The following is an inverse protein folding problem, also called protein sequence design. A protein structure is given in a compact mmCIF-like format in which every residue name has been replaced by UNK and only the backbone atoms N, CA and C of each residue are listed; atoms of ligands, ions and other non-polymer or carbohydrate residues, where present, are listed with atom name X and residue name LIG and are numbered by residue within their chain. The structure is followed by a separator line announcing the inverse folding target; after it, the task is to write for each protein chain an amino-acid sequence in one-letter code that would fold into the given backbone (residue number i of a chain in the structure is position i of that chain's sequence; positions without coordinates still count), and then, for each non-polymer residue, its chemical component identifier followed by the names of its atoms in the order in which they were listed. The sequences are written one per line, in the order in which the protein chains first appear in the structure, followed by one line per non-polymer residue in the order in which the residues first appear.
data_IF_933408192819
#
_entry.id   IF_933408192819
#
_cell.length_a   1.000
_cell.length_b   1.000
_cell.length_c   1.000
_cell.angle_alpha   90.00
_cell.angle_beta   90.00
_cell.angle_gamma   90.00
#
_symmetry.space_group_name_H-M   'P 1'
#
loop_
_entity.id
_entity.type
_entity.pdbx_description
1 polymer ?
#
# COMPACT_ATOMS: atom_id res chain seq x y z
N UNK A 1 79.13 18.85 -21.59
CA UNK A 1 78.42 18.45 -22.52
C UNK A 1 77.31 17.87 -22.06
N UNK A 2 76.63 18.01 -21.22
CA UNK A 2 75.05 18.28 -22.43
C UNK A 2 74.34 18.05 -21.02
N UNK A 3 72.93 18.61 -20.91
CA UNK A 3 72.33 19.10 -20.03
C UNK A 3 71.04 18.41 -19.33
N UNK A 4 71.09 19.03 -18.31
CA UNK A 4 69.41 18.57 -17.03
C UNK A 4 68.02 19.36 -18.34
N UNK A 5 66.94 19.00 -18.16
CA UNK A 5 65.52 19.39 -17.51
C UNK A 5 65.00 19.15 -16.44
N UNK A 6 64.42 19.53 -15.47
CA UNK A 6 63.45 20.22 -15.48
C UNK A 6 62.22 19.25 -14.83
N UNK A 7 62.14 19.27 -14.14
CA UNK A 7 60.35 19.15 -13.26
C UNK A 7 59.52 19.04 -13.80
N UNK A 8 58.51 18.55 -14.00
CA UNK A 8 57.01 18.64 -14.57
C UNK A 8 56.03 17.95 -13.35
N UNK A 9 55.18 18.77 -13.19
CA UNK A 9 53.72 18.55 -12.32
C UNK A 9 53.18 17.99 -13.21
N UNK A 10 52.65 16.40 -13.11
CA UNK A 10 51.59 16.17 -13.95
C UNK A 10 50.31 16.19 -13.19
N UNK A 11 49.76 17.30 -13.24
CA UNK A 11 47.70 17.27 -13.05
C UNK A 11 47.61 15.97 -13.50
N UNK A 12 46.75 14.56 -12.42
CA UNK A 12 46.16 14.03 -12.79
C UNK A 12 44.34 14.50 -13.07
N UNK A 13 44.42 14.68 -14.18
CA UNK A 13 43.23 14.88 -14.72
C UNK A 13 42.16 14.09 -14.28
N UNK A 14 41.12 15.07 -13.49
CA UNK A 14 39.73 14.37 -12.90
C UNK A 14 39.02 13.94 -14.12
N UNK A 15 38.81 12.17 -13.86
CA UNK A 15 38.06 11.42 -14.97
C UNK A 15 37.59 10.43 -14.23
N UNK A 16 37.12 10.28 -12.87
CA UNK A 16 36.95 9.15 -12.24
C UNK A 16 35.84 9.25 -11.36
N UNK A 17 35.16 10.83 -11.62
CA UNK A 17 33.74 10.59 -10.57
C UNK A 17 32.32 10.84 -11.62
N UNK A 18 32.12 11.22 -12.68
CA UNK A 18 31.40 12.06 -13.55
C UNK A 18 30.23 10.47 -14.32
N UNK A 19 30.81 9.18 -13.86
CA UNK A 19 29.67 8.13 -14.27
C UNK A 19 29.02 7.36 -13.47
N UNK A 20 29.34 7.76 -12.26
CA UNK A 20 29.06 6.97 -10.99
C UNK A 20 27.74 7.51 -10.12
N UNK A 21 27.16 8.38 -10.33
CA UNK A 21 26.02 9.11 -9.97
C UNK A 21 24.73 9.33 -10.98
N UNK A 22 24.60 8.53 -12.04
CA UNK A 22 23.10 8.29 -12.61
C UNK A 22 22.01 8.59 -11.40
N UNK A 23 21.83 9.00 -10.73
CA UNK A 23 20.70 9.33 -9.41
C UNK A 23 19.63 8.61 -10.11
N UNK A 24 19.34 7.17 -9.73
CA UNK A 24 18.50 6.30 -10.26
C UNK A 24 17.07 6.81 -9.99
N UNK A 25 16.27 7.75 -10.60
CA UNK A 25 15.14 7.88 -10.22
C UNK A 25 14.13 7.34 -9.39
N UNK A 26 14.14 7.41 -8.08
CA UNK A 26 13.49 6.53 -6.79
C UNK A 26 11.99 6.07 -7.39
N UNK A 27 11.35 4.61 -7.42
CA UNK A 27 9.80 4.17 -7.63
C UNK A 27 9.16 4.16 -6.39
N UNK A 28 8.03 4.64 -6.24
CA UNK A 28 7.58 5.01 -5.54
C UNK A 28 6.21 3.88 -5.75
N UNK A 29 5.53 3.44 -5.18
CA UNK A 29 4.03 2.93 -4.92
C UNK A 29 3.00 3.63 -4.22
N UNK A 30 2.61 4.72 -4.87
CA UNK A 30 1.68 5.49 -4.41
C UNK A 30 -0.16 4.34 -4.55
N UNK A 31 -0.35 4.16 -3.33
CA UNK A 31 -1.37 3.21 -2.91
C UNK A 31 -2.74 3.72 -1.99
N UNK A 32 -3.78 3.77 -2.97
CA UNK A 32 -4.61 3.90 -1.82
C UNK A 32 -5.17 2.56 -1.80
N UNK A 33 -6.09 2.16 -0.65
CA UNK A 33 -6.49 0.71 -0.06
C UNK A 33 -8.11 0.80 0.09
N UNK A 34 -8.60 1.45 -0.17
CA UNK A 34 -10.12 1.99 0.10
C UNK A 34 -10.85 1.64 -1.04
N UNK A 35 -10.97 1.15 -1.95
CA UNK A 35 -11.35 1.25 -3.11
C UNK A 35 -12.55 0.29 -2.91
N UNK A 36 -14.17 0.75 -2.69
CA UNK A 36 -15.37 -0.08 -2.79
C UNK A 36 -15.96 0.28 -1.34
N UNK A 37 -14.76 1.23 -0.52
CA UNK A 37 -16.04 1.87 0.67
C UNK A 37 -17.33 2.74 0.77
N UNK A 38 -16.94 3.71 -0.43
CA UNK A 38 -17.78 4.74 -0.95
C UNK A 38 -17.93 5.41 -2.26
N UNK A 39 -18.95 5.77 -2.75
CA UNK A 39 -19.02 5.88 -4.09
C UNK A 39 -17.98 7.43 -4.87
N UNK A 40 -17.60 7.87 -3.43
CA UNK A 40 -16.94 9.70 -3.18
C UNK A 40 -15.35 9.28 -3.61
N UNK A 41 -15.07 8.25 -2.33
CA UNK A 41 -13.59 7.72 -2.74
C UNK A 41 -13.38 6.80 -4.24
N UNK A 42 -14.54 5.53 -4.58
CA UNK A 42 -14.31 5.24 -6.00
C UNK A 42 -14.26 6.00 -6.80
N UNK A 43 -14.71 7.18 -6.55
CA UNK A 43 -15.00 8.53 -7.93
C UNK A 43 -13.37 9.33 -7.84
N UNK A 44 -13.05 9.28 -7.31
CA UNK A 44 -11.42 10.38 -6.27
C UNK A 44 -10.23 9.12 -6.96
N UNK A 45 -10.35 8.08 -6.29
CA UNK A 45 -9.57 7.29 -7.00
C UNK A 45 -9.70 6.77 -8.29
N UNK A 46 -10.33 6.90 -9.05
CA UNK A 46 -11.03 6.63 -10.45
C UNK A 46 -9.54 7.46 -11.24
N UNK A 47 -10.18 8.50 -10.83
CA UNK A 47 -9.85 9.72 -11.14
C UNK A 47 -8.25 10.51 -10.96
N UNK A 48 -8.10 9.93 -9.82
CA UNK A 48 -6.02 10.00 -9.63
C UNK A 48 -5.52 8.54 -10.59
N UNK A 49 -6.35 7.75 -10.65
CA UNK A 49 -5.68 6.41 -11.35
C UNK A 49 -5.57 7.40 -12.79
N UNK A 50 -6.90 7.94 -13.75
CA UNK A 50 -6.55 8.17 -14.80
C UNK A 50 -5.60 9.49 -14.91
N UNK A 51 -5.33 10.22 -14.16
CA UNK A 51 -4.36 11.45 -14.29
C UNK A 51 -3.07 10.83 -13.97
N UNK A 52 -2.77 9.59 -13.66
CA UNK A 52 -1.30 8.79 -13.13
C UNK A 52 -0.85 9.39 -12.12
N UNK A 53 -1.72 10.06 -11.21
CA UNK A 53 -0.99 10.84 -9.41
C UNK A 53 -1.41 9.80 -8.34
N UNK A 54 -1.84 8.03 -8.99
CA UNK A 54 -1.83 6.85 -8.04
C UNK A 54 -1.19 5.70 -8.83
N UNK A 55 -0.49 4.98 -8.55
CA UNK A 55 0.18 3.79 -9.09
C UNK A 55 -0.23 2.64 -8.40
N UNK A 56 -1.54 2.07 -7.99
CA UNK A 56 -1.43 1.36 -6.96
C UNK A 56 -2.92 1.83 -6.51
N UNK A 57 -4.43 0.50 -6.69
CA UNK A 57 -5.44 0.31 -5.96
C UNK A 57 -5.60 -0.86 -5.06
N UNK A 58 -5.90 -0.60 -3.29
CA UNK A 58 -6.29 -1.67 -3.08
C UNK A 58 -7.79 -1.64 -2.90
N UNK A 59 -8.67 -2.90 -3.03
CA UNK A 59 -9.92 -2.79 -3.41
C UNK A 59 -10.42 -3.91 -1.90
N UNK A 60 -11.55 -3.28 -1.30
CA UNK A 60 -12.08 -3.44 -0.41
C UNK A 60 -13.16 -4.58 -0.86
N UNK A 61 -13.34 -5.71 -0.64
CA UNK A 61 -14.08 -6.78 -1.84
C UNK A 61 -15.29 -6.87 -0.40
N UNK A 62 -14.79 -7.06 0.96
CA UNK A 62 -16.26 -7.18 1.95
C UNK A 62 -17.00 -5.96 1.92
N UNK A 63 -16.98 -4.84 1.46
CA UNK A 63 -18.19 -4.06 1.08
C UNK A 63 -19.11 -4.27 -0.18
N UNK A 64 -20.52 -4.11 0.34
CA UNK A 64 -21.67 -4.38 -0.95
C UNK A 64 -21.25 -3.31 -1.97
N UNK A 65 -20.48 -2.45 -1.87
CA UNK A 65 -20.34 -1.15 -3.35
C UNK A 65 -19.54 -2.20 -4.23
N UNK A 66 -18.18 -3.33 -3.46
CA UNK A 66 -17.21 -3.71 -4.87
C UNK A 66 -18.02 -4.71 -5.83
N UNK A 67 -19.38 -5.13 -5.53
CA UNK A 67 -20.20 -5.76 -6.60
C UNK A 67 -20.82 -5.02 -7.52
N UNK A 68 -21.04 -3.18 -7.64
CA UNK A 68 -20.70 -2.13 -8.51
C UNK A 68 -19.91 -1.55 -8.91
N UNK A 69 -18.85 -1.33 -8.18
CA UNK A 69 -17.76 -0.50 -8.80
C UNK A 69 -16.47 -1.17 -9.27
N UNK A 70 -16.52 -2.49 -9.43
CA UNK A 70 -15.44 -3.32 -10.01
C UNK A 70 -15.11 -2.97 -11.86
N UNK A 71 -16.49 -2.95 -11.90
CA UNK A 71 -16.35 -2.50 -14.07
C UNK A 71 -15.71 -1.24 -14.04
N UNK A 72 -16.41 -0.08 -13.24
CA UNK A 72 -15.86 1.17 -13.40
C UNK A 72 -14.15 1.10 -13.07
N UNK A 73 -13.70 0.66 -11.68
CA UNK A 73 -12.41 0.50 -11.73
C UNK A 73 -11.61 -0.47 -12.84
N UNK A 74 -11.93 -1.29 -13.59
CA UNK A 74 -11.29 -2.42 -14.52
C UNK A 74 -11.29 -1.22 -15.93
N UNK A 75 -12.22 -0.32 -16.13
CA UNK A 75 -12.45 0.24 -17.35
C UNK A 75 -11.66 1.87 -17.20
N UNK A 76 -11.99 2.39 -15.93
CA UNK A 76 -10.90 3.11 -15.56
C UNK A 76 -9.32 3.17 -15.99
N UNK A 77 -8.63 1.74 -15.75
CA UNK A 77 -7.66 1.24 -15.64
C UNK A 77 -7.25 0.95 -16.68
N UNK A 78 -8.31 0.16 -17.56
CA UNK A 78 -7.74 -0.57 -18.56
C UNK A 78 -7.64 0.85 -20.05
N UNK A 79 -8.32 1.96 -19.67
CA UNK A 79 -8.43 3.23 -20.36
C UNK A 79 -7.03 4.04 -20.19
N UNK A 80 -6.34 4.03 -19.23
CA UNK A 80 -4.79 4.44 -19.06
C UNK A 80 -3.90 3.75 -20.08
N UNK A 81 -3.05 4.60 -20.24
CA UNK A 81 -1.30 3.76 -21.14
C UNK A 81 -0.70 4.04 -19.74
N UNK A 82 -0.44 4.07 -18.80
CA UNK A 82 0.45 3.65 -17.56
C UNK A 82 -0.36 2.68 -16.71
N UNK A 83 0.58 1.27 -16.38
CA UNK A 83 -0.03 0.49 -15.50
C UNK A 83 -0.14 1.12 -14.02
N UNK A 84 -1.34 0.80 -13.69
CA UNK A 84 -2.07 0.85 -12.30
C UNK A 84 -2.40 -0.23 -11.99
N UNK A 85 -1.27 -0.60 -10.55
CA UNK A 85 -1.24 -2.00 -9.90
C UNK A 85 -3.11 -2.26 -9.61
N UNK A 86 -3.41 -2.80 -9.36
CA UNK A 86 -4.67 -3.58 -8.14
C UNK A 86 -4.47 -4.61 -7.84
N UNK A 87 -5.29 -4.99 -6.50
CA UNK A 87 -4.88 -5.38 -5.37
C UNK A 87 -5.90 -5.82 -4.50
N UNK A 88 -6.05 -6.53 -3.54
CA UNK A 88 -6.73 -6.84 -2.36
C UNK A 88 -6.31 -6.19 -1.07
N UNK A 89 -7.28 -5.40 -0.42
CA UNK A 89 -7.63 -4.97 0.78
C UNK A 89 -7.98 -6.25 1.40
N UNK A 90 -7.06 -6.97 2.23
CA UNK A 90 -8.27 -7.85 3.10
C UNK A 90 -8.62 -7.41 4.41
N UNK A 91 -9.68 -7.73 4.39
CA UNK A 91 -10.56 -6.75 5.23
C UNK A 91 -10.78 -7.36 6.56
N UNK A 92 -10.35 -7.59 8.34
CA UNK A 92 -10.39 -8.78 8.84
C UNK A 92 -11.48 -7.91 9.84
N UNK A 93 -11.39 -6.41 10.07
CA UNK A 93 -12.42 -5.57 10.43
C UNK A 93 -13.57 -5.17 10.05
N UNK A 94 -14.67 -4.67 11.33
CA UNK A 94 -15.69 -3.85 11.13
C UNK A 94 -15.41 -2.63 10.19
N UNK A 95 -16.38 -1.80 9.56
CA UNK A 95 -18.10 -2.35 9.82
C UNK A 95 -18.81 -3.36 8.72
N UNK A 96 -17.75 -4.29 8.04
CA UNK A 96 -18.26 -4.82 6.87
C UNK A 96 -18.26 -6.56 7.56
N UNK A 97 -19.12 -7.45 7.02
CA UNK A 97 -19.94 -8.31 7.25
C UNK A 97 -18.81 -9.34 6.63
N UNK A 98 -18.29 -10.57 7.22
CA UNK A 98 -17.63 -11.73 6.94
C UNK A 98 -17.97 -12.35 5.68
N UNK A 99 -17.42 -12.48 4.29
CA UNK A 99 -17.53 -13.24 3.27
C UNK A 99 -18.10 -14.79 3.37
N UNK A 100 -17.11 -15.12 4.26
CA UNK A 100 -16.81 -16.57 4.30
C UNK A 100 -18.71 -16.86 5.12
N UNK A 101 -19.15 -18.39 5.01
CA UNK A 101 -19.86 -18.60 5.16
C UNK A 101 -19.74 -19.06 7.43
N UNK A 102 -18.77 -19.66 8.02
CA UNK A 102 -17.90 -19.76 8.69
C UNK A 102 -17.68 -18.31 9.98
N UNK A 103 -17.16 -17.71 8.77
CA UNK A 103 -16.99 -16.43 9.10
C UNK A 103 -18.67 -15.38 9.95
N UNK A 104 -19.50 -15.53 9.08
CA UNK A 104 -20.90 -15.17 9.13
C UNK A 104 -21.71 -15.84 10.30
N UNK A 105 -21.51 -17.20 10.74
CA UNK A 105 -22.08 -18.22 11.66
C UNK A 105 -21.25 -17.38 13.32
N UNK A 106 -19.74 -17.27 13.38
CA UNK A 106 -19.38 -16.82 14.08
C UNK A 106 -18.93 -15.13 14.38
N UNK A 107 -19.17 -14.70 13.57
CA UNK A 107 -19.29 -13.07 13.61
C UNK A 107 -20.42 -12.26 13.60
N UNK A 108 -21.08 -12.85 13.00
CA UNK A 108 -22.49 -12.41 12.12
C UNK A 108 -22.77 -11.48 11.34
N UNK A 109 -23.11 -9.99 11.20
CA UNK A 109 -23.15 -9.15 10.50
C UNK A 109 -21.76 -8.38 10.30
N UNK A 110 -21.16 -8.66 11.43
CA UNK A 110 -19.62 -7.51 11.32
C UNK A 110 -18.37 -8.04 11.46
N UNK A 111 -17.15 -8.17 11.20
CA UNK A 111 -16.28 -8.25 11.45
C UNK A 111 -15.72 -8.03 13.34
N UNK A 112 -14.95 -8.42 13.36
CA UNK A 112 -14.16 -7.91 14.90
C UNK A 112 -13.43 -6.99 14.81
N UNK A 113 -13.29 -6.25 15.78
CA UNK A 113 -12.39 -4.82 15.72
C UNK A 113 -11.25 -5.11 16.11
N UNK A 114 -10.04 -4.42 15.10
CA UNK A 114 -8.62 -4.92 15.43
C UNK A 114 -8.23 -5.55 16.96
N UNK A 115 -9.24 -4.98 18.21
CA UNK A 115 -8.10 -5.31 19.74
C UNK A 115 -8.48 -6.79 19.36
N UNK A 116 -9.60 -7.28 19.39
CA UNK A 116 -10.22 -8.44 19.24
C UNK A 116 -9.18 -9.39 18.50
N UNK A 117 -8.73 -9.12 17.71
CA UNK A 117 -7.79 -9.63 17.06
C UNK A 117 -6.67 -9.95 17.78
N UNK A 118 -5.87 -8.84 17.99
CA UNK A 118 -4.46 -8.88 18.53
C UNK A 118 -4.71 -9.58 20.12
N UNK A 119 -5.69 -9.20 20.63
CA UNK A 119 -6.28 -9.68 22.19
C UNK A 119 -6.13 -11.48 21.71
N UNK A 120 -6.50 -12.41 21.05
CA UNK A 120 -6.94 -13.54 20.33
C UNK A 120 -5.75 -14.09 19.83
N UNK A 121 -4.61 -13.54 19.34
CA UNK A 121 -3.39 -13.65 18.83
C UNK A 121 -2.42 -13.91 20.04
N UNK A 122 -2.75 -12.41 21.11
CA UNK A 122 -1.40 -12.76 21.93
C UNK A 122 -2.00 -14.23 23.26
N UNK A 123 -2.90 -14.72 22.95
CA UNK A 123 -4.00 -15.40 23.86
C UNK A 123 -3.74 -16.92 23.13
N UNK A 124 -3.34 -17.04 21.87
CA UNK A 124 -3.19 -18.01 20.70
C UNK A 124 -4.21 -18.71 20.76
N UNK A 125 -5.57 -17.81 20.92
CA UNK A 125 -7.09 -18.21 20.61
C UNK A 125 -7.10 -17.80 18.92
N UNK A 126 -6.79 -17.16 17.94
CA UNK A 126 -7.46 -16.86 16.81
C UNK A 126 -7.82 -18.12 16.26
N UNK A 127 -9.16 -17.99 15.52
CA UNK A 127 -9.84 -18.68 14.74
C UNK A 127 -9.42 -18.79 13.60
N UNK A 128 -8.17 -20.02 13.26
CA UNK A 128 -7.26 -19.81 12.08
C UNK A 128 -7.58 -20.93 11.19
N UNK A 129 -9.40 -21.63 11.23
CA UNK A 129 -9.88 -22.28 10.19
C UNK A 129 -10.92 -20.73 9.59
N UNK A 130 -11.69 -20.98 10.79
CA UNK A 130 -12.72 -19.17 10.11
C UNK A 130 -11.83 -17.78 9.52
N UNK A 131 -10.26 -17.81 9.70
CA UNK A 131 -9.75 -16.92 9.37
C UNK A 131 -8.72 -16.96 7.99
N UNK A 132 -8.72 -18.32 7.83
CA UNK A 132 -8.18 -19.06 6.64
C UNK A 132 -9.36 -18.68 5.57
N UNK A 133 -10.46 -19.32 5.62
CA UNK A 133 -11.50 -19.50 4.79
C UNK A 133 -12.12 -17.98 4.35
N UNK A 134 -12.25 -16.60 5.48
CA UNK A 134 -12.75 -15.51 5.33
C UNK A 134 -11.76 -14.88 4.51
N UNK A 135 -10.43 -15.07 4.63
CA UNK A 135 -8.97 -14.68 3.57
C UNK A 135 -9.38 -15.31 1.95
N UNK A 136 -9.38 -16.62 2.06
CA UNK A 136 -10.26 -17.11 0.68
C UNK A 136 -11.05 -16.75 -0.49
N UNK A 137 -12.01 -17.03 1.02
CA UNK A 137 -13.61 -15.90 0.13
C UNK A 137 -13.75 -14.52 -0.05
N UNK A 138 -12.48 -13.66 0.17
CA UNK A 138 -12.16 -12.02 -0.25
C UNK A 138 -11.57 -12.44 -1.43
N UNK A 139 -9.93 -13.10 -1.28
CA UNK A 139 -9.64 -13.65 -2.55
C UNK A 139 -10.52 -14.08 -4.10
N UNK A 140 -11.41 -14.80 -3.40
CA UNK A 140 -12.15 -15.67 -4.58
C UNK A 140 -13.33 -14.44 -5.08
N UNK A 141 -13.72 -13.46 -4.13
CA UNK A 141 -14.52 -12.52 -4.49
C UNK A 141 -14.38 -11.10 -5.56
N UNK A 142 -12.68 -11.32 -5.18
CA UNK A 142 -11.61 -10.27 -6.20
C UNK A 142 -11.77 -10.97 -7.53
N UNK A 143 -11.46 -12.51 -7.33
CA UNK A 143 -10.66 -12.54 -8.44
C UNK A 143 -12.35 -12.95 -9.20
N UNK A 144 -13.58 -12.99 -9.03
CA UNK A 144 -14.79 -13.58 -9.61
C UNK A 144 -15.62 -12.43 -10.17
N UNK A 145 -15.13 -11.12 -9.54
CA UNK A 145 -15.42 -9.45 -10.20
C UNK A 145 -14.32 -9.36 -11.37
N UNK A 146 -13.46 -9.35 -10.44
CA UNK A 146 -12.43 -8.54 -11.15
C UNK A 146 -11.74 -9.33 -12.48
N UNK A 147 -12.14 -10.31 -12.23
CA UNK A 147 -11.52 -11.38 -13.57
C UNK A 147 -9.80 -11.13 -13.62
N UNK A 148 -9.45 -10.62 -13.04
CA UNK A 148 -8.09 -10.83 -12.72
C UNK A 148 -7.20 -11.41 -11.36
N UNK A 149 -6.14 -11.74 -11.77
CA UNK A 149 -5.48 -12.31 -10.00
C UNK A 149 -5.07 -10.78 -9.26
N UNK A 150 -5.37 -10.79 -8.23
CA UNK A 150 -4.93 -9.23 -7.05
C UNK A 150 -2.84 -9.40 -7.42
N UNK A 151 -2.73 -8.34 -7.58
CA UNK A 151 -1.17 -8.15 -7.93
C UNK A 151 -0.59 -7.98 -6.44
N UNK A 152 -1.05 -7.36 -5.77
CA UNK A 152 -0.86 -7.16 -3.95
C UNK A 152 -1.96 -7.78 -3.02
N UNK A 153 -1.56 -7.87 -1.85
CA UNK A 153 -1.77 -7.96 -0.83
C UNK A 153 -1.76 -6.69 0.31
N UNK A 154 -2.50 -5.85 0.48
CA UNK A 154 -2.81 -4.74 1.76
C UNK A 154 -3.69 -5.66 2.84
N UNK A 155 -2.98 -5.83 3.96
CA UNK A 155 -4.49 -5.78 5.33
C UNK A 155 -4.20 -5.30 6.35
N UNK A 156 -6.09 -4.77 6.60
CA UNK A 156 -6.37 -3.42 7.29
C UNK A 156 -5.41 -3.92 8.60
N UNK A 157 -5.68 -2.59 9.28
CA UNK A 157 -5.19 -2.82 10.68
C UNK A 157 -3.65 -2.98 11.02
N UNK A 158 -3.21 -3.15 10.27
CA UNK A 158 -1.63 -3.87 10.02
C UNK A 158 -1.53 -4.94 10.81
N UNK A 159 -3.14 -5.95 10.67
CA UNK A 159 -2.88 -7.11 11.28
C UNK A 159 -1.71 -8.13 10.77
N UNK A 160 -1.41 -7.80 10.23
CA UNK A 160 0.28 -8.80 9.69
C UNK A 160 0.97 -8.83 10.79
N UNK A 161 1.70 -7.69 11.47
CA UNK A 161 2.29 -7.61 12.93
C UNK A 161 1.66 -8.77 13.52
N UNK A 162 0.51 -9.03 13.80
CA UNK A 162 0.01 -10.19 14.60
C UNK A 162 0.35 -11.88 14.15
N UNK A 163 1.64 -12.54 14.83
CA UNK A 163 2.29 -13.70 14.23
C UNK A 163 1.44 -14.35 13.85
N UNK A 164 0.04 -14.61 14.51
CA UNK A 164 -0.63 -16.31 14.05
C UNK A 164 -1.84 -15.52 12.91
N UNK A 165 -2.35 -14.71 13.13
CA UNK A 165 -2.90 -13.71 11.85
C UNK A 165 -1.86 -14.26 10.33
N UNK A 166 -0.63 -13.45 10.48
CA UNK A 166 0.26 -13.42 9.65
C UNK A 166 0.91 -15.11 8.92
N UNK A 167 0.46 -15.91 10.19
CA UNK A 167 0.55 -17.18 9.37
C UNK A 167 -0.23 -18.04 8.75
N UNK A 168 -1.85 -17.82 8.80
CA UNK A 168 -2.90 -18.17 8.67
C UNK A 168 -3.01 -17.22 7.11
N UNK A 169 -2.80 -16.21 7.13
CA UNK A 169 -2.88 -15.26 5.45
C UNK A 169 -1.92 -15.65 4.78
N UNK A 170 -1.18 -15.65 5.28
CA UNK A 170 0.41 -16.06 4.28
C UNK A 170 0.29 -16.95 3.77
N UNK A 171 -0.01 -18.16 4.92
CA UNK A 171 -0.36 -19.87 3.92
C UNK A 171 -1.59 -19.45 3.25
N UNK A 172 -2.04 -18.80 3.14
CA UNK A 172 -4.02 -19.03 2.27
C UNK A 172 -3.56 -18.21 1.21
N UNK A 173 -2.57 -16.95 1.02
CA UNK A 173 -2.40 -16.13 -0.28
C UNK A 173 -1.23 -16.93 -0.45
N UNK A 174 -0.27 -18.00 -0.31
CA UNK A 174 0.54 -18.55 -1.09
C UNK A 174 -0.09 -19.93 -2.12
N UNK A 175 -1.16 -20.53 -1.31
CA UNK A 175 -2.41 -21.24 -2.06
C UNK A 175 -2.54 -20.40 -3.22
N UNK A 176 -2.33 -19.31 -3.85
CA UNK A 176 -2.84 -18.83 -4.72
C UNK A 176 -2.04 -18.59 -6.58
N UNK A 177 -2.41 -19.52 -7.67
CA UNK A 177 -1.89 -19.80 -8.23
C UNK A 177 -1.12 -18.18 -9.25
N UNK A 178 -1.48 -17.21 -8.96
CA UNK A 178 -0.53 -15.95 -9.30
C UNK A 178 -0.70 -15.34 -7.98
N UNK A 179 0.49 -15.44 -7.44
CA UNK A 179 1.11 -14.84 -5.70
C UNK A 179 0.80 -13.54 -5.82
N UNK A 180 0.26 -12.54 -5.06
CA UNK A 180 0.53 -11.12 -5.03
C UNK A 180 1.45 -10.76 -3.98
N UNK A 181 2.08 -9.73 -4.23
CA UNK A 181 3.31 -9.17 -3.21
C UNK A 181 2.37 -8.51 -2.20
N UNK A 182 2.84 -8.83 -0.76
CA UNK A 182 2.40 -8.32 0.39
C UNK A 182 3.27 -7.32 0.88
N UNK A 183 1.81 -6.19 0.91
CA UNK A 183 2.47 -5.09 1.82
C UNK A 183 2.77 -5.13 3.19
N UNK A 184 4.07 -4.70 3.42
CA UNK A 184 4.42 -4.39 5.09
C UNK A 184 3.78 -4.07 5.94
N UNK A 185 3.32 -4.49 6.99
CA UNK A 185 2.14 -3.76 8.46
C UNK A 185 3.28 -2.89 8.48
N UNK A 186 4.97 -3.15 8.34
CA UNK A 186 5.88 -2.22 9.32
C UNK A 186 6.29 -1.06 8.37
N UNK A 187 6.09 0.28 8.79
CA UNK A 187 6.89 1.40 7.87
C UNK A 187 8.57 1.09 7.94
N UNK A 188 9.01 1.37 7.27
CA UNK A 188 10.58 1.08 6.98
C UNK A 188 10.70 2.51 7.63
N UNK A 189 12.08 2.50 8.34
CA UNK A 189 12.67 3.31 9.07
C UNK A 189 14.14 2.89 8.59
N UNK A 190 14.83 3.77 7.29
CA UNK A 190 15.43 3.70 6.79
C UNK A 190 17.03 3.59 7.88
N UNK A 191 16.86 4.03 9.32
CA UNK A 191 18.31 4.04 10.26
C UNK A 191 17.82 2.70 10.98
N UNK A 192 16.49 2.56 11.11
CA UNK A 192 16.30 1.51 11.93
C UNK A 192 17.11 0.05 11.54
N UNK A 193 17.23 -0.92 12.31
CA UNK A 193 17.09 -2.55 11.71
C UNK A 193 16.14 -3.26 12.16
N UNK A 194 15.80 -4.34 11.15
CA UNK A 194 14.35 -5.02 11.29
C UNK A 194 14.36 -5.72 12.53
N UNK A 195 13.04 -5.87 13.21
CA UNK A 195 12.58 -5.95 14.46
C UNK A 195 12.54 -7.98 14.33
N UNK A 196 12.44 -8.45 15.17
CA UNK A 196 12.17 -9.63 15.62
C UNK A 196 10.53 -10.09 14.88
N UNK A 197 9.63 -9.37 14.51
CA UNK A 197 8.45 -9.42 14.18
C UNK A 197 8.59 -9.56 12.45
N UNK A 198 9.26 -8.52 12.29
CA UNK A 198 9.65 -8.09 10.81
C UNK A 198 10.41 -9.26 10.00
N UNK A 199 11.28 -9.89 11.34
CA UNK A 199 12.35 -10.86 10.49
C UNK A 199 11.25 -12.22 10.30
N UNK A 200 10.12 -12.48 11.47
CA UNK A 200 9.14 -13.71 11.47
C UNK A 200 8.25 -13.53 10.02
N UNK A 201 8.19 -12.18 10.11
CA UNK A 201 6.88 -11.96 8.64
C UNK A 201 7.63 -12.62 7.60
N UNK A 202 8.72 -12.13 7.46
CA UNK A 202 9.48 -12.56 6.23
C UNK A 202 10.20 -13.80 5.96
N UNK A 203 10.25 -14.33 7.10
CA UNK A 203 10.54 -15.74 6.78
C UNK A 203 9.07 -16.65 6.85
N UNK A 204 8.07 -16.31 7.22
CA UNK A 204 6.67 -16.50 6.82
C UNK A 204 6.48 -16.55 5.32
N UNK A 205 6.75 -15.46 4.57
CA UNK A 205 6.23 -15.19 3.34
C UNK A 205 7.75 -15.88 2.35
N UNK A 206 8.59 -16.19 2.62
CA UNK A 206 9.39 -16.85 1.72
C UNK A 206 9.02 -18.90 1.94
N UNK A 207 8.62 -18.67 3.47
CA UNK A 207 7.92 -20.16 3.21
C UNK A 207 6.78 -20.34 2.15
N UNK A 208 6.33 -19.89 2.14
CA UNK A 208 4.77 -19.59 1.21
C UNK A 208 5.22 -18.96 -0.16
N UNK A 209 6.30 -19.29 -0.48
CA UNK A 209 6.96 -18.54 -1.76
C UNK A 209 6.10 -16.54 -2.01
N UNK A 210 5.92 -16.26 -1.12
CA UNK A 210 5.42 -14.69 -1.21
C UNK A 210 6.58 -13.99 -1.06
N UNK A 211 6.52 -12.40 -2.01
CA UNK A 211 7.00 -11.14 -2.03
C UNK A 211 6.79 -10.38 -1.29
N UNK A 212 7.93 -10.14 0.41
CA UNK A 212 7.28 -8.52 1.00
C UNK A 212 7.69 -7.34 0.03
N UNK A 213 7.05 -6.37 0.04
CA UNK A 213 7.14 -5.13 -0.42
C UNK A 213 7.11 -4.14 1.06
N UNK A 214 8.37 -3.38 0.48
CA UNK A 214 8.95 -2.36 1.85
C UNK A 214 7.57 -1.49 1.96
N UNK A 215 6.83 -0.49 3.21
CA UNK A 215 6.50 -0.06 3.22
C UNK A 215 6.69 1.57 3.64
N UNK A 216 6.68 2.46 2.92
CA UNK A 216 7.30 3.74 3.46
C UNK A 216 6.06 4.04 4.77
N UNK A 217 6.48 5.06 5.53
CA UNK A 217 5.47 5.87 6.16
C UNK A 217 4.43 6.39 5.13
N UNK A 218 3.34 6.60 5.61
CA UNK A 218 1.85 6.54 5.00
C UNK A 218 1.52 7.99 5.49
N UNK A 219 0.62 8.39 4.36
CA UNK A 219 0.61 9.87 4.34
C UNK A 219 -0.20 10.16 5.47
N UNK A 220 -0.33 11.59 6.39
CA UNK A 220 -0.75 12.09 7.38
C UNK A 220 -1.67 12.11 7.24
N UNK A 221 -2.51 11.46 8.75
CA UNK A 221 -4.41 11.42 8.88
C UNK A 221 -4.39 13.27 9.61
N UNK A 222 -3.44 14.15 9.22
CA UNK A 222 -3.94 15.64 9.93
C UNK A 222 -4.33 15.71 8.18
N UNK A 223 -5.29 17.40 8.31
CA UNK A 223 -5.62 18.12 6.87
C UNK A 223 -4.53 19.07 6.84
N UNK A 224 -3.56 19.07 7.25
CA UNK A 224 -2.73 20.17 7.15
C UNK A 224 -1.90 19.86 5.82
N UNK A 225 -2.04 21.09 4.67
CA UNK A 225 -1.51 20.73 3.44
C UNK A 225 0.24 20.72 3.63
N UNK A 226 0.84 21.85 4.82
CA UNK A 226 2.16 21.62 5.33
C UNK A 226 2.95 20.42 5.58
N UNK A 227 2.14 19.76 6.76
CA UNK A 227 2.19 17.93 6.72
C UNK A 227 1.81 17.47 5.73
N UNK A 228 1.18 17.57 4.49
CA UNK A 228 1.82 16.33 3.32
C UNK A 228 2.67 17.27 2.67
N UNK A 229 2.88 18.36 2.14
CA UNK A 229 3.74 18.60 1.38
C UNK A 229 5.88 18.00 2.64
N UNK A 230 5.55 18.33 3.87
CA UNK A 230 6.57 17.79 4.47
C UNK A 230 6.77 16.43 4.37
N UNK A 231 5.44 15.90 4.31
CA UNK A 231 5.58 14.51 3.91
C UNK A 231 5.92 13.78 3.09
N UNK A 232 6.45 14.76 1.52
CA UNK A 232 6.51 14.29 0.19
C UNK A 232 8.05 14.23 0.53
N UNK A 233 8.34 15.66 1.14
CA UNK A 233 9.63 16.43 1.36
C UNK A 233 10.82 15.52 2.19
N UNK A 234 10.23 15.09 3.09
CA UNK A 234 10.99 14.23 4.11
C UNK A 234 10.53 12.91 4.24
N UNK A 235 9.50 12.20 4.63
CA UNK A 235 9.22 10.97 4.83
C UNK A 235 9.73 9.65 3.48
N UNK A 236 9.50 10.56 2.51
CA UNK A 236 9.79 9.78 1.24
C UNK A 236 11.72 9.39 1.21
N UNK A 237 12.42 10.56 2.23
CA UNK A 237 13.72 10.51 1.63
C UNK A 237 14.24 8.87 2.15
N UNK A 238 15.16 8.40 1.53
CA UNK A 238 16.31 7.45 2.35
C UNK A 238 15.24 5.75 2.12
N UNK A 239 14.14 5.73 1.99
CA UNK A 239 13.08 4.71 1.59
C UNK A 239 13.96 3.96 0.59
N UNK A 240 13.14 2.82 0.97
CA UNK A 240 13.89 1.47 -0.58
C UNK A 240 13.28 1.69 -1.90
N UNK A 241 13.64 1.35 -2.75
CA UNK A 241 13.14 1.48 -4.14
C UNK A 241 12.00 0.64 -3.96
N UNK A 242 10.84 0.83 -4.70
CA UNK A 242 9.38 -0.11 -4.87
C UNK A 242 8.88 -0.09 -3.47
N UNK A 243 9.03 0.97 -2.88
CA UNK A 243 8.28 1.30 -1.48
C UNK A 243 6.90 1.88 -1.56
N UNK A 244 6.11 0.95 -0.93
CA UNK A 244 4.53 1.47 -0.91
C UNK A 244 4.68 2.82 0.21
N UNK A 245 3.58 3.77 -0.49
CA UNK A 245 2.79 4.88 0.42
C UNK A 245 1.58 4.40 0.64
N UNK A 246 1.04 4.29 1.53
CA UNK A 246 -0.57 4.59 1.47
C UNK A 246 -0.77 6.06 1.91
N UNK A 247 -1.82 6.10 1.09
CA UNK A 247 -2.61 7.26 1.32
C UNK A 247 -3.97 6.95 1.10
N UNK A 248 -5.20 7.62 1.39
CA UNK A 248 -6.68 7.62 1.49
C UNK A 248 -7.10 8.62 1.20
N UNK A 249 -6.81 9.49 0.15
CA UNK A 249 -7.40 10.41 -0.71
C UNK A 249 -8.83 10.05 -1.07
N UNK A 250 -9.90 10.65 -1.18
CA UNK A 250 -11.60 10.74 -1.26
C UNK A 250 -12.50 12.01 -1.25
N UNK A 251 -13.71 11.93 -1.88
CA UNK A 251 -14.26 12.88 -1.85
C UNK A 251 -15.95 12.41 -0.67
N UNK A 252 -15.94 13.14 0.20
CA UNK A 252 -17.23 13.02 1.45
C UNK A 252 -18.31 13.04 0.70
N UNK A 253 -18.90 11.83 0.82
CA UNK A 253 -20.34 11.15 0.62
C UNK A 253 -20.97 11.36 1.99
N UNK A 254 -22.42 10.84 1.80
CA UNK A 254 -23.23 10.76 3.00
C UNK A 254 -22.98 9.38 3.62
N UNK A 255 -22.45 7.98 2.55
CA UNK A 255 -22.29 6.94 3.22
C UNK A 255 -20.72 7.01 4.36
N UNK A 256 -19.89 7.86 3.83
CA UNK A 256 -18.93 8.09 4.31
C UNK A 256 -19.02 9.21 6.00
N UNK A 257 -19.41 10.09 5.86
CA UNK A 257 -19.99 10.58 6.86
C UNK A 257 -20.60 9.95 7.89
N UNK A 258 -21.52 8.92 7.85
CA UNK A 258 -21.92 7.67 8.70
C UNK A 258 -20.79 6.91 9.07
N UNK A 259 -19.81 6.15 8.70
CA UNK A 259 -18.41 5.37 8.53
C UNK A 259 -17.24 5.87 9.43
N UNK A 260 -16.95 7.24 9.12
CA UNK A 260 -15.77 7.55 9.59
C UNK A 260 -16.18 9.17 10.65
N UNK A 261 -15.18 9.00 11.55
CA UNK A 261 -14.93 10.42 12.37
C UNK A 261 -14.95 11.78 11.14
N UNK A 262 -15.44 13.05 11.79
CA UNK A 262 -15.34 14.14 10.75
C UNK A 262 -13.46 14.21 10.43
N UNK A 263 -12.87 13.91 11.49
CA UNK A 263 -11.25 13.90 11.54
C UNK A 263 -10.87 13.56 10.08
N UNK A 264 -11.26 11.96 10.49
CA UNK A 264 -10.75 11.05 8.97
C UNK A 264 -11.11 11.65 7.75
N UNK A 265 -12.86 11.91 7.69
CA UNK A 265 -12.53 12.66 6.53
C UNK A 265 -12.53 14.07 5.74
N UNK A 266 -11.95 15.10 6.96
CA UNK A 266 -11.35 16.12 6.83
C UNK A 266 -10.12 15.63 6.04
N UNK A 267 -9.42 14.29 6.57
CA UNK A 267 -7.92 14.35 6.14
C UNK A 267 -7.94 13.81 4.66
N UNK A 268 -8.93 12.83 4.34
CA UNK A 268 -9.49 12.06 3.14
C UNK A 268 -9.62 13.51 2.27
N UNK A 269 -9.98 14.68 2.36
CA UNK A 269 -10.43 15.58 1.25
C UNK A 269 -8.80 16.27 0.88
N UNK A 270 -8.36 16.69 2.72
CA UNK A 270 -6.79 17.70 2.63
C UNK A 270 -6.17 16.12 1.48
N UNK A 271 -6.06 15.56 1.69
CA UNK A 271 -5.31 14.72 0.80
C UNK A 271 -5.37 14.54 -0.64
N UNK A 272 -6.45 14.35 -1.25
CA UNK A 272 -7.22 14.54 -2.25
C UNK A 272 -6.81 15.63 -3.46
N UNK A 273 -6.77 16.94 -2.34
CA UNK A 273 -7.16 18.32 -2.61
C UNK A 273 -5.71 18.31 -3.22
N UNK A 274 -4.58 17.91 -2.47
CA UNK A 274 -3.45 18.20 -2.15
C UNK A 274 -3.01 16.98 -3.37
N UNK A 275 -3.12 15.55 -3.89
CA UNK A 275 -2.86 15.03 -5.22
C UNK A 275 -2.92 15.73 -6.11
N UNK A 276 -4.16 15.93 -6.58
CA UNK A 276 -4.56 17.41 -7.16
C UNK A 276 -3.80 18.07 -7.56
N UNK A 277 -3.09 18.70 -6.83
CA UNK A 277 -2.43 20.22 -6.66
C UNK A 277 -1.14 19.84 -7.58
N UNK A 278 -1.11 21.09 -8.63
CA UNK A 278 0.56 21.36 -8.99
C UNK A 278 2.02 21.51 -8.25
N UNK A 279 1.09 21.76 -7.01
CA UNK A 279 2.54 21.83 -5.62
C UNK A 279 2.83 20.06 -5.55
N UNK A 280 2.25 19.11 -5.66
CA UNK A 280 2.50 17.29 -5.82
C UNK A 280 3.47 17.43 -6.70
N UNK A 281 2.55 17.67 -7.75
CA UNK A 281 3.32 17.64 -9.21
C UNK A 281 4.97 17.98 -9.22
N UNK A 282 5.06 18.98 -8.93
CA UNK A 282 6.52 19.90 -8.68
C UNK A 282 7.50 18.95 -7.59
N UNK A 283 6.61 18.94 -6.45
CA UNK A 283 7.27 17.92 -5.26
C UNK A 283 7.52 16.57 -5.63
N UNK A 284 6.85 15.66 -6.31
CA UNK A 284 7.36 14.49 -7.03
C UNK A 284 8.26 14.47 -7.75
N UNK A 285 8.50 15.51 -9.13
CA UNK A 285 9.43 15.85 -9.69
C UNK A 285 10.71 16.41 -9.11
N UNK A 286 10.59 17.70 -8.33
CA UNK A 286 12.20 18.29 -7.48
C UNK A 286 12.63 16.77 -6.73
N UNK A 287 12.11 15.95 -5.97
CA UNK A 287 12.86 14.67 -5.46
C UNK A 287 13.09 13.32 -6.61
N UNK A 288 12.76 13.49 -7.61
CA UNK A 288 13.17 12.49 -8.32
C UNK A 288 12.63 11.27 -8.28
N UNK A 289 11.62 11.25 -7.58
CA UNK A 289 10.19 10.51 -7.40
C UNK A 289 9.52 10.00 -8.80
N UNK A 290 9.33 8.28 -8.96
CA UNK A 290 8.99 8.41 -10.17
C UNK A 290 7.45 7.05 -9.64
N UNK A 291 6.14 7.88 -9.78
CA UNK A 291 4.97 6.46 -9.77
C UNK A 291 5.10 5.61 -10.84
N UNK A 292 5.17 4.31 -10.12
CA UNK A 292 5.29 3.45 -10.82
C UNK A 292 4.23 1.97 -10.63
#
# INVERSE_FOLDING_TARGET
MGPRPMAWSRDRDGTSDDRSRKQRMKRIQLTAPDYGLTFGIDRALRQLAQDGLLSAIGCVVASDLWSREYLPLRDAVDAVRHHTRVGLTLTLTGPHAPLSVRGRELFGEQLPRARWWRWRDRLRLVPDEVLAEETDAQFTCFEEFYQRPAEFLHVGDDLLACPRIARVVLKQTGLRRVRPSIVSPFPTDPAARPGRAEKRLARLARENGLRIVPRAPSFPTSPGRKALEQHVWRGLNGQEDGAVVLCQPGEVDDRLRRSEPRAAQEARQAQLDFLRSQAFSLLIVEKDIFLY
#
